data_IF_669470057646
#
_entry.id   IF_669470057646
#
_cell.length_a   1.000
_cell.length_b   1.000
_cell.length_c   1.000
_cell.angle_alpha   90.00
_cell.angle_beta   90.00
_cell.angle_gamma   90.00
#
_symmetry.space_group_name_H-M   'P 1'
#
loop_
_entity.id
_entity.type
_entity.pdbx_description
1 polymer ?
#
# COMPACT_ATOMS: atom_id res chain seq x y z
N UNK A 1 50.98 -24.70 -28.62
CA UNK A 1 51.77 -23.22 -28.09
C UNK A 1 50.77 -22.28 -28.78
N UNK A 2 50.12 -21.75 -27.69
CA UNK A 2 49.16 -20.60 -27.41
C UNK A 2 47.96 -20.87 -27.46
N UNK A 3 47.27 -20.87 -26.75
CA UNK A 3 45.68 -19.94 -26.33
C UNK A 3 45.32 -18.86 -26.78
N UNK A 4 44.66 -18.80 -27.58
CA UNK A 4 43.41 -17.56 -27.73
C UNK A 4 42.76 -17.53 -26.85
N UNK A 5 42.58 -17.17 -25.82
CA UNK A 5 41.20 -17.00 -24.87
C UNK A 5 40.63 -15.76 -25.36
N UNK A 6 39.93 -15.74 -26.56
CA UNK A 6 39.00 -13.99 -27.02
C UNK A 6 38.15 -13.98 -25.83
N UNK A 7 38.82 -12.88 -24.82
CA UNK A 7 37.90 -12.22 -24.21
C UNK A 7 36.32 -12.19 -24.52
N UNK A 8 35.99 -12.61 -23.45
CA UNK A 8 34.40 -12.50 -23.33
C UNK A 8 33.80 -11.25 -22.99
N UNK A 9 33.75 -10.41 -24.35
CA UNK A 9 33.54 -8.75 -23.77
C UNK A 9 31.46 -8.20 -23.93
N UNK A 10 31.01 -9.36 -23.29
CA UNK A 10 29.70 -9.19 -23.42
C UNK A 10 29.26 -9.34 -21.21
N UNK A 11 29.23 -7.51 -21.01
CA UNK A 11 29.01 -7.44 -19.94
C UNK A 11 27.91 -7.42 -19.21
N UNK A 12 26.82 -8.32 -19.63
CA UNK A 12 25.50 -8.64 -18.90
C UNK A 12 24.75 -9.72 -18.26
N UNK A 13 26.08 -10.35 -18.03
CA UNK A 13 26.20 -12.14 -17.27
C UNK A 13 26.29 -12.18 -15.97
N UNK A 14 26.55 -10.35 -15.03
CA UNK A 14 27.88 -10.85 -13.77
C UNK A 14 27.14 -10.59 -12.41
N UNK A 15 26.05 -10.97 -12.27
CA UNK A 15 25.80 -10.42 -11.12
C UNK A 15 24.21 -12.02 -10.41
N UNK A 16 24.93 -12.57 -9.40
CA UNK A 16 23.98 -13.66 -8.58
C UNK A 16 23.33 -13.22 -7.45
N UNK A 17 22.24 -12.06 -7.36
CA UNK A 17 21.31 -11.58 -6.61
C UNK A 17 20.06 -12.37 -6.27
N UNK A 18 19.66 -11.71 -4.75
CA UNK A 18 18.52 -12.38 -4.31
C UNK A 18 17.65 -10.83 -3.81
N UNK A 19 16.37 -11.14 -3.06
CA UNK A 19 15.75 -10.72 -1.95
C UNK A 19 15.76 -11.43 -1.30
N UNK A 20 15.75 -10.32 0.12
CA UNK A 20 15.25 -10.99 0.98
C UNK A 20 14.45 -9.89 1.77
N UNK A 21 13.30 -10.17 2.14
CA UNK A 21 12.14 -10.21 2.66
C UNK A 21 12.03 -10.04 4.42
N UNK A 22 11.67 -9.16 5.00
CA UNK A 22 11.74 -9.20 6.42
C UNK A 22 10.54 -8.75 6.68
N UNK A 23 9.71 -9.54 7.17
CA UNK A 23 8.15 -9.15 7.64
C UNK A 23 8.52 -8.69 9.10
N UNK A 24 9.43 -8.97 10.27
CA UNK A 24 8.70 -8.93 11.21
C UNK A 24 8.23 -10.11 12.37
N UNK A 25 7.94 -9.36 13.54
CA UNK A 25 7.33 -10.78 14.53
C UNK A 25 5.71 -9.29 14.17
N UNK A 26 4.48 -10.13 15.31
CA UNK A 26 3.63 -9.24 15.58
C UNK A 26 3.68 -8.13 16.00
N UNK A 27 3.10 -6.58 15.09
CA UNK A 27 3.30 -5.75 15.23
C UNK A 27 2.04 -5.26 16.75
N UNK A 28 2.61 -4.67 17.47
CA UNK A 28 1.87 -4.46 18.67
C UNK A 28 0.97 -3.60 18.62
N UNK A 29 1.11 -2.32 17.57
CA UNK A 29 0.36 -1.10 17.32
C UNK A 29 -0.69 -2.27 16.42
N UNK A 30 -0.77 -3.10 15.01
CA UNK A 30 -1.69 -3.28 14.27
C UNK A 30 -2.64 -4.67 14.88
N UNK A 31 -2.10 -5.16 16.05
CA UNK A 31 -2.91 -6.93 16.53
C UNK A 31 -2.15 -8.04 16.20
N UNK A 32 -1.76 -7.81 14.46
CA UNK A 32 -1.65 -8.56 13.60
C UNK A 32 -0.25 -8.71 12.70
N UNK A 33 -0.07 -9.47 12.58
CA UNK A 33 1.66 -9.82 11.07
C UNK A 33 0.84 -9.49 9.80
N UNK A 34 1.72 -8.17 10.25
CA UNK A 34 1.49 -7.17 8.77
C UNK A 34 1.81 -8.10 7.94
N UNK A 35 2.68 -8.94 7.40
CA UNK A 35 2.46 -9.61 6.38
C UNK A 35 1.20 -10.39 5.62
N UNK A 36 0.44 -10.52 6.32
CA UNK A 36 -0.90 -11.10 6.13
C UNK A 36 -1.85 -9.95 5.68
N UNK A 37 -1.94 -8.93 5.88
CA UNK A 37 -2.53 -7.49 5.42
C UNK A 37 -2.87 -7.86 4.48
N UNK A 38 -4.12 -7.41 4.29
CA UNK A 38 -5.26 -7.48 2.91
C UNK A 38 -4.43 -6.68 1.53
N UNK A 39 -3.99 -6.67 0.46
CA UNK A 39 -3.54 -5.73 -0.23
C UNK A 39 -3.63 -6.06 -1.51
N UNK A 40 -4.29 -5.40 -2.38
CA UNK A 40 -4.53 -5.66 -3.61
C UNK A 40 -5.20 -6.88 -4.02
N UNK A 41 -5.19 -7.43 -4.79
CA UNK A 41 -5.54 -8.92 -4.40
C UNK A 41 -4.95 -10.13 -3.63
N UNK A 42 -4.40 -10.03 -2.99
CA UNK A 42 -3.37 -10.60 -1.90
C UNK A 42 -3.33 -10.16 -1.16
N UNK A 43 -2.49 -10.43 0.31
CA UNK A 43 -1.62 -9.42 1.62
C UNK A 43 -0.47 -8.84 0.99
N UNK A 44 0.15 -7.85 1.76
CA UNK A 44 1.56 -7.47 1.94
C UNK A 44 2.76 -8.21 1.38
N UNK A 45 2.66 -9.48 1.64
CA UNK A 45 3.53 -10.62 1.42
C UNK A 45 3.40 -10.92 0.09
N UNK A 46 2.51 -11.36 -0.57
CA UNK A 46 2.20 -11.93 -2.16
C UNK A 46 1.93 -11.19 -3.44
N UNK A 47 1.76 -9.95 -2.73
CA UNK A 47 2.10 -8.35 -3.45
C UNK A 47 4.08 -8.15 -3.07
N UNK A 48 4.37 -8.32 -2.31
CA UNK A 48 5.71 -8.04 -2.23
C UNK A 48 6.82 -9.64 -3.22
N UNK A 49 6.04 -10.55 -3.00
CA UNK A 49 6.57 -11.71 -4.07
C UNK A 49 6.24 -11.52 -5.32
N UNK A 50 5.09 -11.46 -5.20
CA UNK A 50 5.00 -11.05 -7.12
C UNK A 50 5.69 -9.89 -7.98
N UNK A 51 5.64 -8.41 -7.13
CA UNK A 51 6.75 -7.96 -7.05
C UNK A 51 8.38 -8.28 -7.63
N UNK A 52 8.86 -9.05 -6.51
CA UNK A 52 10.06 -9.38 -6.51
C UNK A 52 10.59 -10.42 -7.38
N UNK A 53 9.56 -11.38 -8.21
CA UNK A 53 9.70 -12.01 -9.25
C UNK A 53 10.16 -10.84 -10.52
N UNK A 54 9.31 -10.15 -10.63
CA UNK A 54 9.17 -9.36 -11.91
C UNK A 54 10.79 -8.71 -12.23
N UNK A 55 11.95 -8.93 -11.15
CA UNK A 55 12.90 -8.52 -10.97
C UNK A 55 14.01 -10.33 -11.16
N UNK A 56 13.47 -11.35 -11.44
CA UNK A 56 14.28 -12.34 -11.77
C UNK A 56 15.11 -12.79 -10.27
N UNK A 57 15.09 -12.80 -9.33
CA UNK A 57 15.89 -12.68 -8.29
C UNK A 57 16.37 -14.52 -8.39
N UNK A 58 17.84 -14.88 -8.43
CA UNK A 58 18.23 -16.25 -8.08
C UNK A 58 17.26 -16.56 -6.47
N UNK A 59 17.24 -16.40 -5.86
CA UNK A 59 16.55 -16.63 -4.49
C UNK A 59 15.91 -15.27 -4.01
N UNK A 60 15.24 -15.98 -3.47
CA UNK A 60 13.88 -14.84 -2.09
C UNK A 60 14.27 -15.64 -1.00
N UNK A 61 14.61 -14.68 -0.20
CA UNK A 61 14.78 -15.37 1.47
C UNK A 61 13.44 -14.38 2.07
N UNK A 62 12.72 -15.40 2.84
CA UNK A 62 12.09 -14.47 3.65
C UNK A 62 12.10 -14.91 4.82
N UNK A 63 12.42 -13.50 5.70
CA UNK A 63 12.91 -13.84 7.53
C UNK A 63 11.39 -13.56 8.48
N UNK A 64 11.31 -14.28 9.22
CA UNK A 64 10.21 -14.48 9.66
C UNK A 64 10.44 -15.52 11.04
N UNK A 65 9.71 -14.98 12.63
CA UNK A 65 9.66 -16.13 13.22
C UNK A 65 8.44 -16.59 13.59
N UNK A 66 7.67 -15.76 12.77
CA UNK A 66 6.05 -16.60 12.96
C UNK A 66 5.77 -17.00 11.86
N UNK A 67 4.59 -18.40 11.20
CA UNK A 67 4.08 -18.60 10.15
C UNK A 67 3.60 -17.96 9.47
N UNK A 68 3.70 -18.59 7.67
CA UNK A 68 3.62 -17.37 6.57
C UNK A 68 2.38 -18.30 6.36
N UNK A 69 1.25 -17.42 5.68
CA UNK A 69 0.73 -17.79 4.33
C UNK A 69 0.68 -17.40 3.24
N UNK A 70 0.99 -18.64 2.31
CA UNK A 70 1.36 -18.20 0.77
C UNK A 70 0.43 -18.42 0.02
N UNK A 71 -0.64 -18.96 0.34
CA UNK A 71 -1.75 -19.74 -0.46
C UNK A 71 -2.71 -19.09 -1.82
N UNK A 72 -2.71 -17.63 -1.27
CA UNK A 72 -2.76 -16.38 -2.12
C UNK A 72 -1.67 -15.88 -3.54
N UNK A 73 -0.46 -17.01 -3.23
CA UNK A 73 0.46 -16.76 -4.18
C UNK A 73 -0.48 -17.87 -5.25
N UNK A 74 -0.19 -17.54 -7.32
CA UNK A 74 -0.55 -17.99 -8.08
C UNK A 74 0.64 -19.18 -8.30
N UNK A 75 0.38 -20.14 -9.20
CA UNK A 75 1.51 -21.36 -8.95
C UNK A 75 1.35 -22.43 -8.11
N UNK A 76 2.28 -23.34 -8.18
CA UNK A 76 2.78 -24.28 -7.06
C UNK A 76 3.63 -24.01 -6.53
N UNK A 77 3.60 -24.43 -5.37
CA UNK A 77 4.75 -24.61 -4.18
C UNK A 77 5.30 -25.89 -3.90
N UNK A 78 6.67 -26.43 -4.01
CA UNK A 78 7.31 -27.94 -3.87
C UNK A 78 8.50 -27.20 -2.57
N UNK A 79 7.96 -28.42 -1.54
CA UNK A 79 9.31 -28.72 -0.80
C UNK A 79 10.35 -29.47 -1.12
N UNK A 80 11.94 -29.40 -0.09
CA UNK A 80 12.51 -30.36 -0.42
C UNK A 80 13.41 -29.89 0.74
N UNK A 81 14.33 -30.87 1.22
CA UNK A 81 15.29 -30.53 2.58
C UNK A 81 16.04 -31.20 1.53
N UNK A 82 17.20 -30.54 2.23
CA UNK A 82 19.04 -30.74 1.35
C UNK A 82 19.43 -32.13 1.33
N UNK A 83 18.58 -32.36 2.50
CA UNK A 83 19.25 -34.35 2.59
C UNK A 83 18.14 -35.34 1.78
N UNK A 84 17.10 -34.44 1.16
CA UNK A 84 16.26 -35.62 0.58
C UNK A 84 16.23 -35.85 -0.52
N UNK A 85 17.61 -35.35 -1.01
CA UNK A 85 17.88 -35.81 -2.89
C UNK A 85 17.19 -36.87 -3.45
N UNK A 86 16.81 -38.10 -2.56
CA UNK A 86 16.13 -39.33 -3.28
C UNK A 86 15.17 -39.29 -3.69
N UNK A 87 14.07 -38.29 -3.11
CA UNK A 87 12.81 -38.59 -3.29
C UNK A 87 12.24 -37.39 -4.31
N UNK A 88 13.00 -36.20 -4.51
CA UNK A 88 12.69 -35.33 -5.47
C UNK A 88 11.87 -34.34 -4.64
N UNK A 89 11.22 -33.35 -5.21
CA UNK A 89 10.34 -32.04 -5.03
C UNK A 89 9.12 -32.44 -4.30
N UNK A 90 8.37 -32.36 -3.12
CA UNK A 90 7.47 -32.91 -3.16
C UNK A 90 6.39 -31.03 -3.01
N UNK A 91 5.11 -31.73 -3.80
CA UNK A 91 4.01 -30.66 -3.75
C UNK A 91 3.43 -30.23 -2.73
N UNK A 92 3.31 -29.33 -2.25
CA UNK A 92 2.66 -28.54 -0.96
C UNK A 92 1.07 -28.70 -1.47
N UNK A 93 0.30 -28.96 0.10
CA UNK A 93 -1.17 -28.55 -0.25
C UNK A 93 -1.56 -27.82 0.38
N UNK A 94 -2.74 -27.36 0.54
CA UNK A 94 -3.35 -25.96 0.71
C UNK A 94 -3.24 -25.72 2.06
N UNK A 95 -3.03 -26.56 2.87
CA UNK A 95 -3.11 -26.99 4.83
C UNK A 95 -1.71 -26.12 4.98
N UNK A 96 -0.05 -27.00 3.65
CA UNK A 96 0.95 -26.89 4.05
C UNK A 96 1.18 -25.26 3.42
N UNK A 97 0.93 -25.25 2.33
CA UNK A 97 0.78 -23.64 1.54
C UNK A 97 0.55 -22.59 2.84
N UNK A 98 -0.65 -22.71 3.45
CA UNK A 98 -1.48 -21.69 4.40
C UNK A 98 -0.43 -21.71 5.65
N UNK A 99 0.39 -22.28 6.31
CA UNK A 99 0.87 -22.50 7.24
C UNK A 99 2.17 -22.87 7.12
N UNK A 100 3.08 -22.49 6.58
CA UNK A 100 4.66 -22.37 5.98
C UNK A 100 5.21 -22.17 7.36
N UNK A 101 5.96 -23.16 7.80
CA UNK A 101 6.58 -22.64 9.37
C UNK A 101 8.06 -22.31 8.95
N UNK A 102 8.72 -20.83 9.90
CA UNK A 102 10.31 -20.65 9.14
C UNK A 102 11.43 -22.14 9.91
N UNK A 103 12.14 -22.40 9.11
CA UNK A 103 13.20 -23.60 9.12
C UNK A 103 14.44 -23.21 7.94
N UNK A 104 15.54 -23.25 8.94
CA UNK A 104 16.45 -22.92 8.15
C UNK A 104 17.50 -23.72 7.24
N UNK A 105 16.71 -24.93 6.93
CA UNK A 105 17.02 -26.10 6.07
C UNK A 105 16.18 -26.45 4.80
N UNK A 106 14.91 -26.11 5.32
CA UNK A 106 14.00 -26.11 4.07
C UNK A 106 14.37 -25.35 2.89
N UNK A 107 14.05 -25.80 1.70
CA UNK A 107 14.09 -24.68 0.68
C UNK A 107 12.46 -25.13 -0.03
N UNK A 108 11.78 -24.20 -0.64
CA UNK A 108 10.90 -24.25 -1.46
C UNK A 108 11.32 -24.01 -3.36
N UNK A 109 10.61 -24.32 -4.01
CA UNK A 109 10.45 -24.27 -5.36
C UNK A 109 9.15 -23.45 -5.53
N UNK A 110 8.83 -22.58 -6.65
CA UNK A 110 7.75 -21.35 -6.79
C UNK A 110 7.60 -21.07 -8.35
N UNK A 111 6.38 -22.41 -8.34
CA UNK A 111 6.66 -23.23 -9.96
C UNK A 111 5.61 -22.03 -10.43
N UNK A 112 5.62 -21.21 -11.65
CA UNK A 112 3.90 -20.31 -12.38
C UNK A 112 4.21 -21.01 -13.81
N UNK A 113 3.16 -21.65 -14.42
CA UNK A 113 2.99 -21.77 -16.05
C UNK A 113 3.91 -21.00 -16.74
N UNK A 114 4.72 -21.43 -17.60
CA UNK A 114 5.54 -20.75 -18.67
C UNK A 114 6.05 -19.47 -17.88
N UNK A 115 6.77 -19.79 -16.81
CA UNK A 115 7.25 -18.42 -16.49
C UNK A 115 8.81 -19.30 -15.50
N UNK A 116 9.84 -19.10 -15.37
CA UNK A 116 11.33 -19.52 -14.46
C UNK A 116 10.44 -19.78 -12.88
N UNK A 117 11.17 -21.15 -12.73
CA UNK A 117 11.25 -21.61 -11.09
C UNK A 117 12.37 -20.71 -10.50
N UNK A 118 11.31 -20.06 -9.56
CA UNK A 118 12.25 -19.10 -8.32
C UNK A 118 12.40 -20.35 -7.21
N UNK A 119 13.52 -20.21 -6.64
CA UNK A 119 13.84 -21.06 -4.91
C UNK A 119 13.80 -19.24 -3.83
N UNK A 120 13.01 -20.54 -3.10
CA UNK A 120 12.61 -19.60 -1.70
C UNK A 120 12.86 -20.24 -0.34
N UNK A 121 13.24 -19.23 0.83
CA UNK A 121 13.58 -19.67 1.74
C UNK A 121 12.73 -19.12 2.56
N UNK A 122 12.15 -20.19 3.95
CA UNK A 122 11.29 -19.15 4.95
C UNK A 122 12.59 -19.30 6.43
N UNK A 123 13.15 -18.05 6.70
CA UNK A 123 14.23 -18.74 7.79
C UNK A 123 13.88 -17.55 9.19
N UNK A 124 13.77 -18.28 10.74
CA UNK A 124 14.00 -17.88 11.61
C UNK A 124 15.03 -17.29 11.79
N UNK A 125 14.85 -16.46 12.76
CA UNK A 125 16.06 -15.61 13.44
C UNK A 125 17.15 -16.45 14.04
N UNK A 126 18.30 -16.33 14.09
CA UNK A 126 19.25 -17.17 14.78
C UNK A 126 19.29 -16.73 16.79
N UNK A 127 18.12 -17.47 17.07
CA UNK A 127 18.11 -17.38 18.70
C UNK A 127 17.03 -16.18 18.81
N UNK A 128 17.60 -15.27 19.58
CA UNK A 128 16.10 -14.72 20.41
C UNK A 128 16.02 -13.40 19.22
N UNK A 129 14.91 -12.56 18.95
CA UNK A 129 14.91 -12.20 17.87
C UNK A 129 15.34 -10.52 18.48
N UNK A 130 16.18 -9.55 17.63
CA UNK A 130 16.85 -8.33 17.91
C UNK A 130 16.38 -7.29 17.25
N UNK A 131 15.74 -7.38 16.72
CA UNK A 131 15.04 -6.54 15.67
C UNK A 131 15.48 -7.01 14.23
N UNK A 132 15.46 -5.39 13.42
CA UNK A 132 15.57 -6.19 11.61
C UNK A 132 16.84 -6.73 11.56
N UNK A 133 18.33 -6.34 13.05
CA UNK A 133 19.43 -6.71 12.59
C UNK A 133 19.81 -8.06 12.59
N UNK A 134 18.81 -8.99 13.69
CA UNK A 134 18.83 -10.55 13.40
C UNK A 134 18.10 -11.66 12.53
N UNK A 135 17.33 -10.41 11.87
CA UNK A 135 16.25 -10.81 10.33
C UNK A 135 17.29 -10.46 9.25
N UNK A 136 18.13 -9.63 9.03
CA UNK A 136 19.19 -9.83 8.39
C UNK A 136 20.27 -10.90 7.94
N UNK A 137 20.54 -10.86 9.55
CA UNK A 137 21.59 -12.31 9.65
C UNK A 137 21.13 -13.34 9.58
N UNK A 138 19.99 -13.78 9.56
CA UNK A 138 19.29 -15.13 9.43
C UNK A 138 18.39 -15.00 7.53
N UNK A 139 18.74 -13.78 7.19
CA UNK A 139 18.28 -14.20 5.47
C UNK A 139 20.03 -14.34 4.62
N UNK A 140 20.70 -13.43 4.92
CA UNK A 140 22.08 -13.22 4.40
C UNK A 140 23.10 -14.68 4.92
N UNK A 141 23.20 -15.11 6.08
CA UNK A 141 23.28 -16.52 6.62
C UNK A 141 23.03 -18.19 5.54
N UNK A 142 21.84 -17.69 5.24
CA UNK A 142 21.15 -19.17 4.25
C UNK A 142 20.78 -18.77 2.91
N UNK A 143 20.94 -17.59 2.42
CA UNK A 143 20.66 -16.86 1.34
C UNK A 143 21.89 -17.50 0.16
N UNK A 144 21.59 -18.25 -0.93
CA UNK A 144 22.80 -18.28 -1.98
C UNK A 144 23.57 -17.23 -2.82
N UNK A 145 22.79 -15.84 -2.89
CA UNK A 145 23.09 -14.91 -3.53
C UNK A 145 24.32 -13.91 -2.68
N UNK A 146 25.00 -13.61 -3.44
CA UNK A 146 26.27 -12.82 -3.34
C UNK A 146 26.24 -11.34 -2.25
N UNK A 147 24.58 -10.76 -3.19
CA UNK A 147 24.16 -10.19 -2.72
C UNK A 147 22.72 -9.94 -2.94
N UNK A 148 21.93 -8.99 -1.48
CA UNK A 148 20.47 -9.16 -1.29
C UNK A 148 19.57 -7.89 -1.40
N UNK A 149 18.63 -7.69 -1.97
CA UNK A 149 17.97 -6.23 -1.62
C UNK A 149 16.99 -6.91 -0.80
N UNK A 150 17.52 -6.07 0.35
CA UNK A 150 16.86 -6.17 1.77
C UNK A 150 15.59 -5.06 1.98
N UNK A 151 14.34 -5.73 2.03
CA UNK A 151 13.02 -5.11 1.91
C UNK A 151 12.05 -5.62 3.08
N UNK A 152 11.41 -4.23 3.76
CA UNK A 152 10.48 -4.60 4.50
C UNK A 152 9.23 -4.56 4.31
N UNK A 153 8.87 -5.86 5.29
CA UNK A 153 7.31 -5.90 4.54
C UNK A 153 6.23 -4.63 4.78
N UNK A 154 6.33 -3.47 5.26
CA UNK A 154 5.66 -2.31 5.79
C UNK A 154 5.77 -1.50 4.50
N UNK A 155 6.22 -1.41 3.63
CA UNK A 155 7.14 -0.88 2.16
C UNK A 155 5.84 -1.27 1.33
N UNK A 156 4.29 -1.79 1.86
CA UNK A 156 3.76 -1.97 -0.02
C UNK A 156 3.81 -1.27 -0.99
N UNK A 157 3.98 0.13 -1.02
CA UNK A 157 4.37 0.89 -2.34
C UNK A 157 5.70 0.51 -2.90
N UNK A 158 7.03 0.07 -2.57
CA UNK A 158 7.85 -0.25 -3.18
C UNK A 158 7.78 -0.81 -4.30
N UNK A 159 8.48 0.12 -5.32
CA UNK A 159 8.20 -0.36 -6.61
C UNK A 159 9.55 -0.97 -7.66
N UNK A 160 10.28 -1.45 -7.00
CA UNK A 160 11.39 -2.04 -6.90
C UNK A 160 12.56 -0.13 -7.17
N UNK A 161 13.53 -0.85 -6.45
CA UNK A 161 14.66 -0.69 -6.87
C UNK A 161 15.06 -0.80 -8.20
N UNK A 162 15.14 -0.71 -9.48
CA UNK A 162 15.63 -1.08 -10.46
C UNK A 162 16.92 -1.26 -9.81
N UNK A 163 17.74 -2.67 -10.05
CA UNK A 163 19.08 -2.83 -9.71
C UNK A 163 19.74 -2.06 -10.09
N UNK A 164 19.79 -1.36 -11.09
CA UNK A 164 20.20 -0.31 -12.03
C UNK A 164 21.32 0.68 -10.86
N UNK A 165 21.21 1.06 -9.92
CA UNK A 165 21.51 1.65 -9.08
C UNK A 165 22.70 0.23 -8.42
N UNK A 166 22.32 -0.73 -8.63
CA UNK A 166 23.46 -2.16 -8.09
C UNK A 166 24.60 -1.98 -8.82
N UNK A 167 24.48 -1.50 -10.16
CA UNK A 167 25.86 -0.82 -10.54
C UNK A 167 27.15 -0.36 -10.27
N UNK A 168 26.70 0.61 -9.24
CA UNK A 168 27.67 1.11 -8.38
C UNK A 168 28.19 -0.11 -7.59
N UNK A 169 27.62 -0.44 -6.94
CA UNK A 169 27.94 -1.89 -5.89
C UNK A 169 28.58 -2.85 -6.73
N UNK A 170 28.63 -3.26 -7.67
CA UNK A 170 29.53 -4.47 -8.85
C UNK A 170 30.37 -4.36 -9.54
N UNK A 171 30.27 -2.66 -10.48
CA UNK A 171 31.09 -2.34 -11.21
C UNK A 171 32.14 -1.20 -10.27
N UNK A 172 33.25 -1.96 -9.66
CA UNK A 172 34.15 -0.65 -9.14
C UNK A 172 35.60 -2.17 -9.58
N UNK A 173 35.81 -2.25 -10.97
CA UNK A 173 37.06 -3.11 -11.05
C UNK A 173 38.55 -1.95 -10.78
N UNK A 174 38.76 -2.99 -9.07
CA UNK A 174 40.39 -2.13 -8.76
C UNK A 174 39.72 -0.84 -7.46
N UNK A 175 39.17 -1.22 -7.47
CA UNK A 175 38.25 -0.49 -5.83
C UNK A 175 38.14 -2.00 -4.62
N UNK A 176 37.75 -1.00 -3.29
CA UNK A 176 37.02 -2.14 -2.13
C UNK A 176 35.85 -2.31 -2.84
N UNK A 177 34.62 -3.52 -2.48
CA UNK A 177 33.79 -3.62 -3.13
C UNK A 177 33.05 -2.94 -2.07
N UNK A 178 31.69 -2.22 -2.52
CA UNK A 178 31.05 -1.83 -1.73
C UNK A 178 30.23 -3.03 -1.15
N UNK A 179 29.78 -2.92 0.68
CA UNK A 179 29.23 -4.16 1.26
C UNK A 179 27.58 -3.38 0.98
N UNK A 180 27.31 -2.47 1.50
CA UNK A 180 26.15 -1.87 1.27
C UNK A 180 26.03 -0.86 0.40
N UNK A 181 24.63 -0.78 0.07
CA UNK A 181 24.18 0.68 -0.73
C UNK A 181 22.56 0.90 0.10
N UNK A 182 22.88 2.14 0.91
CA UNK A 182 21.83 2.60 1.94
C UNK A 182 21.15 3.68 1.26
N UNK A 183 19.79 3.61 0.99
CA UNK A 183 19.14 5.15 0.62
C UNK A 183 18.91 5.62 1.50
N UNK A 184 18.97 7.00 1.41
CA UNK A 184 18.50 8.50 2.15
C UNK A 184 17.43 9.20 2.15
N UNK A 185 16.32 9.32 2.55
CA UNK A 185 15.05 9.91 2.26
C UNK A 185 14.85 11.36 3.63
N UNK A 186 15.29 12.44 2.60
CA UNK A 186 15.56 13.67 3.05
C UNK A 186 16.06 13.87 4.22
N UNK A 187 17.35 13.19 4.08
CA UNK A 187 18.57 13.08 4.65
C UNK A 187 18.82 11.38 6.24
N UNK A 188 17.43 11.02 5.93
CA UNK A 188 17.28 10.30 6.60
C UNK A 188 17.85 8.63 6.32
N UNK A 189 18.30 7.62 6.98
CA UNK A 189 18.48 5.98 6.19
C UNK A 189 17.31 5.15 6.20
N UNK A 190 17.43 4.63 5.02
CA UNK A 190 16.45 3.77 4.89
C UNK A 190 16.90 2.46 4.88
N UNK A 191 17.45 1.45 6.12
CA UNK A 191 18.41 0.70 5.93
C UNK A 191 17.77 -1.04 5.87
N UNK A 192 16.22 -0.41 5.40
CA UNK A 192 14.86 -2.00 5.31
C UNK A 192 14.81 -1.81 3.95
N UNK A 193 15.29 -1.38 3.06
CA UNK A 193 14.93 -0.87 1.55
C UNK A 193 16.34 -0.73 0.31
N UNK A 194 17.43 -1.40 1.01
CA UNK A 194 18.60 -1.78 0.99
C UNK A 194 19.83 -2.60 0.39
N UNK A 195 20.49 -2.29 -0.22
CA UNK A 195 21.39 -3.63 -0.75
C UNK A 195 22.48 -3.72 0.03
N UNK A 196 22.39 -5.35 0.50
CA UNK A 196 23.34 -5.88 1.26
C UNK A 196 24.51 -7.15 0.97
N UNK A 197 25.50 -6.88 0.83
CA UNK A 197 26.90 -8.39 0.56
C UNK A 197 26.45 -9.56 1.43
N UNK A 198 26.80 -11.11 1.50
CA UNK A 198 27.15 -11.21 2.40
C UNK A 198 28.04 -11.50 3.07
N UNK A 199 29.51 -10.78 3.04
CA UNK A 199 29.92 -9.83 3.66
C UNK A 199 29.96 -9.34 5.33
N UNK A 200 28.42 -8.43 4.86
CA UNK A 200 28.00 -8.46 6.01
C UNK A 200 27.96 -8.96 7.43
N UNK A 201 27.60 -10.81 7.05
CA UNK A 201 27.20 -11.27 7.74
C UNK A 201 27.82 -11.18 9.45
N UNK A 202 29.21 -11.39 9.38
CA UNK A 202 30.25 -11.59 10.30
C UNK A 202 30.07 -10.07 11.17
N UNK A 203 30.47 -8.90 10.43
CA UNK A 203 29.90 -7.47 11.29
C UNK A 203 28.75 -7.68 11.81
N UNK A 204 27.79 -7.97 11.44
CA UNK A 204 26.49 -8.21 11.95
C UNK A 204 26.22 -8.86 12.92
N UNK A 205 27.21 -10.41 13.33
CA UNK A 205 27.28 -11.24 14.20
C UNK A 205 27.96 -10.82 15.27
N UNK A 206 29.00 -9.75 15.19
CA UNK A 206 29.95 -8.93 16.70
C UNK A 206 28.82 -7.93 17.45
N UNK A 207 28.39 -7.54 16.11
CA UNK A 207 27.26 -6.02 16.36
C UNK A 207 26.35 -7.23 17.37
N UNK A 208 25.91 -8.08 17.34
CA UNK A 208 24.54 -8.72 17.97
C UNK A 208 25.35 -9.21 19.42
N UNK A 209 26.44 -9.77 19.52
CA UNK A 209 27.32 -10.27 20.43
C UNK A 209 27.50 -8.96 21.23
N UNK A 210 27.79 -8.00 20.28
CA UNK A 210 28.42 -7.05 21.74
C UNK A 210 26.84 -6.42 22.01
N UNK A 211 25.41 -6.89 22.06
CA UNK A 211 24.31 -6.35 22.37
C UNK A 211 23.71 -4.92 21.76
N UNK A 212 24.46 -5.07 20.27
CA UNK A 212 23.72 -3.98 19.39
C UNK A 212 23.11 -4.04 18.52
N UNK A 213 21.86 -3.76 18.59
CA UNK A 213 20.80 -4.07 17.88
C UNK A 213 20.27 -3.32 16.64
N UNK A 214 20.83 -1.92 16.32
CA UNK A 214 20.46 -0.72 15.51
C UNK A 214 21.07 -1.32 13.75
N UNK A 215 20.64 -1.63 12.86
CA UNK A 215 21.20 -1.58 11.45
C UNK A 215 22.37 -0.68 11.14
N UNK A 216 22.02 0.71 11.98
CA UNK A 216 22.77 2.03 11.42
C UNK A 216 24.12 1.83 11.57
N UNK A 217 24.40 0.84 13.00
CA UNK A 217 25.31 0.59 13.72
C UNK A 217 26.30 -0.06 12.77
N UNK A 218 26.05 -1.20 12.03
CA UNK A 218 26.45 -1.46 10.63
C UNK A 218 27.33 -1.06 9.57
N UNK A 219 26.44 0.32 9.72
CA UNK A 219 27.58 1.40 8.29
C UNK A 219 28.78 1.61 8.28
N UNK A 220 29.16 1.92 10.06
CA UNK A 220 30.24 2.29 10.65
C UNK A 220 31.51 0.86 10.44
N UNK A 221 31.07 -0.29 10.46
CA UNK A 221 31.78 -1.14 10.03
C UNK A 221 31.98 -1.97 8.48
N UNK A 222 31.45 -1.57 7.87
CA UNK A 222 31.44 -1.88 6.69
C UNK A 222 32.05 -0.40 5.32
N UNK A 223 31.64 -1.20 4.50
CA UNK A 223 32.15 -0.15 2.91
C UNK A 223 30.26 0.20 2.60
N UNK A 224 30.17 1.34 2.83
CA UNK A 224 28.74 1.93 2.72
C UNK A 224 28.67 2.71 1.95
N UNK A 225 27.95 3.11 0.67
CA UNK A 225 27.64 3.65 -0.10
C UNK A 225 25.34 4.16 0.13
N UNK A 226 25.96 5.93 0.31
CA UNK A 226 24.42 6.02 0.72
C UNK A 226 24.21 7.18 -0.86
N UNK A 227 22.79 6.89 -1.20
CA UNK A 227 22.08 7.30 -2.20
C UNK A 227 20.93 8.19 -2.10
N UNK A 228 21.06 9.41 -2.36
CA UNK A 228 19.24 10.08 -2.17
C UNK A 228 17.99 9.54 -2.99
N UNK A 229 17.44 9.36 -2.32
CA UNK A 229 15.67 8.87 -3.04
C UNK A 229 14.59 9.67 -2.82
N UNK A 230 15.28 10.91 -2.89
CA UNK A 230 13.36 11.83 -2.46
C UNK A 230 12.38 11.88 -3.38
N UNK A 231 12.83 11.64 -4.99
CA UNK A 231 12.16 11.52 -6.42
C UNK A 231 11.41 10.25 -5.98
N UNK A 232 11.42 9.04 -4.45
CA UNK A 232 11.11 8.14 -4.72
C UNK A 232 10.39 8.14 -3.31
N UNK A 233 9.78 8.95 -3.05
CA UNK A 233 9.29 9.19 -1.41
C UNK A 233 8.29 8.04 -1.20
N UNK A 234 7.33 8.13 -2.30
CA UNK A 234 6.17 6.84 -1.91
C UNK A 234 6.35 5.41 -1.94
N UNK A 235 7.56 4.94 -2.62
CA UNK A 235 8.43 3.78 -2.12
C UNK A 235 8.62 2.93 -0.85
N UNK A 236 8.95 4.46 -0.24
CA UNK A 236 9.40 4.23 1.12
C UNK A 236 8.67 4.81 1.98
N UNK A 237 7.26 4.53 1.70
CA UNK A 237 6.30 4.97 3.04
C UNK A 237 5.37 3.94 3.64
N UNK A 238 6.33 3.95 4.79
CA UNK A 238 6.26 2.88 5.90
C UNK A 238 4.75 2.91 6.52
N UNK A 239 4.16 1.50 6.48
CA UNK A 239 2.98 1.43 7.14
C UNK A 239 2.71 0.98 8.74
N UNK A 240 2.89 1.76 9.48
CA UNK A 240 2.70 1.12 10.84
C UNK A 240 1.59 1.00 12.06
N UNK A 241 0.62 2.02 11.05
CA UNK A 241 -0.69 2.09 12.06
C UNK A 241 -2.27 1.64 11.13
N UNK A 242 -3.05 1.48 12.27
CA UNK A 242 -4.27 1.01 11.24
C UNK A 242 -4.98 2.19 10.43
N UNK A 243 -4.61 3.55 10.61
CA UNK A 243 -4.84 4.42 10.01
C UNK A 243 -3.85 4.37 8.83
N UNK A 244 -2.54 4.71 9.30
CA UNK A 244 -1.74 4.20 7.93
C UNK A 244 -1.90 3.73 6.56
N UNK A 245 -2.93 2.31 7.01
CA UNK A 245 -2.81 0.84 6.15
C UNK A 245 -4.56 1.46 5.28
N UNK A 246 -4.99 2.50 6.07
CA UNK A 246 -6.37 2.83 5.52
C UNK A 246 -6.16 3.71 4.48
N UNK A 247 -5.00 5.37 4.67
CA UNK A 247 -4.51 6.10 3.96
C UNK A 247 -3.91 5.39 2.67
N UNK A 248 -2.91 4.37 2.88
CA UNK A 248 -2.32 3.61 1.90
C UNK A 248 -3.73 2.92 0.59
N UNK A 249 -4.36 2.00 1.56
CA UNK A 249 -5.32 1.31 0.14
C UNK A 249 -6.21 2.56 -0.50
N UNK A 250 -6.62 3.77 0.44
CA UNK A 250 -7.29 4.74 -0.37
C UNK A 250 -6.23 5.52 -1.31
N UNK A 251 -5.27 5.81 -1.58
CA UNK A 251 -4.10 6.28 -2.15
C UNK A 251 -4.08 5.25 -3.51
N UNK A 252 -3.72 3.94 -2.99
CA UNK A 252 -3.68 2.85 -3.70
C UNK A 252 -4.94 3.21 -4.87
N UNK A 253 -6.29 2.71 -4.24
CA UNK A 253 -7.30 3.01 -5.03
C UNK A 253 -7.60 4.17 -5.76
N UNK A 254 -7.12 5.05 -5.72
CA UNK A 254 -6.92 6.36 -6.35
C UNK A 254 -6.18 6.44 -7.21
N UNK A 255 -5.09 5.58 -7.41
CA UNK A 255 -4.45 5.52 -8.28
C UNK A 255 -4.49 4.62 -9.45
N UNK A 256 -5.57 3.74 -8.97
CA UNK A 256 -6.17 2.85 -10.04
C UNK A 256 -7.85 3.47 -10.68
N UNK A 257 -8.22 4.06 -9.98
CA UNK A 257 -9.58 5.21 -10.48
C UNK A 257 -8.89 5.88 -11.74
N UNK A 258 -10.17 5.78 -12.68
CA UNK A 258 -9.90 6.70 -13.95
C UNK A 258 -9.88 8.43 -13.10
N UNK A 259 -10.70 8.04 -12.57
CA UNK A 259 -10.45 9.95 -11.60
C UNK A 259 -10.79 9.57 -9.93
N UNK A 260 -9.57 10.11 -9.31
CA UNK A 260 -9.58 10.19 -7.88
C UNK A 260 -10.86 10.21 -7.25
N UNK A 261 -11.27 9.45 -5.77
CA UNK A 261 -12.85 10.10 -5.44
C UNK A 261 -12.19 10.48 -3.73
N UNK A 262 -13.51 10.89 -3.11
CA UNK A 262 -13.52 11.50 -1.95
C UNK A 262 -15.33 11.15 -1.49
N UNK A 263 -15.04 10.14 -0.34
CA UNK A 263 -16.69 10.08 -0.06
C UNK A 263 -16.63 10.47 0.95
N UNK A 264 -17.86 11.35 0.74
CA UNK A 264 -18.62 12.02 2.00
C UNK A 264 -19.74 10.96 2.35
N UNK A 265 -19.21 10.48 3.48
CA UNK A 265 -20.64 9.70 4.27
C UNK A 265 -20.91 9.68 6.09
N UNK A 266 -22.49 9.79 6.19
CA UNK A 266 -22.80 9.89 7.44
C UNK A 266 -24.63 9.35 7.12
N UNK A 267 -24.81 8.18 8.05
CA UNK A 267 -26.06 6.96 8.56
C UNK A 267 -27.00 8.02 7.92
N UNK A 268 -27.54 9.41 9.06
CA UNK A 268 -28.68 10.03 9.35
C UNK A 268 -28.59 10.78 7.80
N UNK A 269 -29.43 11.22 7.79
CA UNK A 269 -30.03 12.65 7.50
C UNK A 269 -29.57 13.96 7.96
N UNK A 270 -29.63 14.93 7.25
CA UNK A 270 -28.78 16.47 7.97
C UNK A 270 -27.91 16.83 8.75
N UNK A 271 -27.32 15.58 8.22
CA UNK A 271 -25.88 15.99 9.08
C UNK A 271 -24.38 17.05 9.33
N UNK A 272 -25.07 17.42 7.58
CA UNK A 272 -23.77 18.30 7.27
C UNK A 272 -23.05 17.55 5.99
N UNK A 273 -23.62 16.50 5.41
CA UNK A 273 -22.49 15.58 4.59
C UNK A 273 -22.36 17.00 3.11
N UNK A 274 -23.12 17.50 3.14
CA UNK A 274 -23.61 18.54 1.75
C UNK A 274 -22.66 19.91 2.08
N UNK A 275 -22.76 20.01 3.34
CA UNK A 275 -21.93 21.43 3.88
C UNK A 275 -20.46 21.03 3.84
N UNK A 276 -20.00 19.93 4.24
CA UNK A 276 -18.12 19.51 4.37
C UNK A 276 -18.07 19.17 2.12
N UNK A 277 -19.03 18.62 1.83
CA UNK A 277 -19.01 17.97 0.04
C UNK A 277 -18.35 19.54 -0.45
N UNK A 278 -19.31 20.78 -0.23
CA UNK A 278 -19.55 21.67 -0.43
C UNK A 278 -18.05 22.70 -0.62
N UNK A 279 -17.83 22.52 0.71
CA UNK A 279 -16.46 22.91 1.34
C UNK A 279 -15.19 22.40 0.71
N UNK A 280 -15.17 21.10 0.74
CA UNK A 280 -14.15 20.81 -0.07
C UNK A 280 -14.13 20.49 -1.41
N UNK A 281 -15.34 20.86 -2.23
CA UNK A 281 -15.34 21.32 -3.80
C UNK A 281 -14.67 23.00 -3.40
N UNK A 282 -14.65 23.96 -2.92
CA UNK A 282 -14.58 25.39 -2.93
C UNK A 282 -13.06 24.85 -2.81
N UNK A 283 -12.76 24.55 -1.72
CA UNK A 283 -11.40 24.33 -1.40
C UNK A 283 -10.19 23.62 -2.49
N UNK A 284 -10.48 22.42 -3.21
CA UNK A 284 -10.06 21.99 -3.91
C UNK A 284 -9.89 22.73 -5.22
N UNK A 285 -11.22 23.18 -5.85
CA UNK A 285 -10.94 24.39 -6.71
C UNK A 285 -10.31 25.78 -6.66
N UNK A 286 -10.12 26.22 -5.53
CA UNK A 286 -9.07 26.66 -5.19
C UNK A 286 -7.56 26.34 -5.07
N UNK A 287 -7.54 25.26 -4.70
CA UNK A 287 -6.44 24.46 -5.36
C UNK A 287 -5.66 23.99 -6.58
N UNK A 288 -6.97 24.42 -7.73
CA UNK A 288 -6.40 24.53 -9.01
C UNK A 288 -7.17 22.99 -9.59
N UNK A 289 -8.13 22.09 -8.71
CA UNK A 289 -8.74 20.93 -8.85
C UNK A 289 -10.34 21.50 -9.72
N UNK A 290 -10.41 20.81 -11.43
CA UNK A 290 -11.23 20.87 -11.70
C UNK A 290 -12.05 19.85 -10.85
N UNK A 291 -13.34 19.77 -10.16
CA UNK A 291 -13.82 19.14 -9.04
C UNK A 291 -15.21 18.61 -9.23
N UNK A 292 -15.63 17.82 -9.85
CA UNK A 292 -17.07 17.11 -9.82
C UNK A 292 -17.57 16.71 -8.66
N UNK A 293 -19.40 16.64 -8.80
CA UNK A 293 -20.40 16.16 -7.41
C UNK A 293 -21.20 14.56 -8.02
N UNK A 294 -21.14 14.05 -7.31
CA UNK A 294 -22.10 13.00 -7.32
C UNK A 294 -22.62 12.64 -6.12
N UNK A 295 -23.45 12.43 -6.16
CA UNK A 295 -24.83 11.91 -5.21
C UNK A 295 -25.92 10.38 -5.62
N UNK A 296 -25.72 9.70 -4.54
CA UNK A 296 -26.51 8.63 -4.31
C UNK A 296 -27.52 9.31 -3.69
N UNK A 297 -28.79 8.91 -4.17
CA UNK A 297 -30.34 9.32 -4.05
C UNK A 297 -30.79 7.84 -3.91
N UNK A 298 -31.50 7.22 -2.79
CA UNK A 298 -32.36 5.88 -2.47
C UNK A 298 -34.00 6.59 -3.18
N UNK A 299 -34.72 7.50 -3.25
CA UNK A 299 -35.76 8.22 -3.73
C UNK A 299 -36.20 8.32 -5.16
N UNK A 300 -35.40 8.56 -5.80
CA UNK A 300 -35.36 9.10 -7.55
C UNK A 300 -35.21 10.62 -7.05
N UNK A 301 -34.89 10.91 -8.31
CA UNK A 301 -34.48 12.49 -8.93
C UNK A 301 -35.43 13.25 -9.95
N UNK A 302 -35.51 14.36 -10.27
CA UNK A 302 -35.98 14.92 -11.22
C UNK A 302 -35.31 16.12 -11.78
N UNK A 303 -34.13 16.23 -12.54
CA UNK A 303 -33.41 17.06 -12.85
C UNK A 303 -34.00 18.19 -13.60
N UNK A 304 -35.08 17.73 -14.50
CA UNK A 304 -35.14 18.53 -15.57
C UNK A 304 -37.01 19.43 -15.15
N UNK A 305 -37.05 20.73 -15.40
CA UNK A 305 -38.73 21.19 -15.15
C UNK A 305 -39.93 20.99 -15.81
N UNK A 306 -40.62 20.47 -14.99
CA UNK A 306 -42.24 20.02 -15.69
C UNK A 306 -42.44 20.95 -16.77
N UNK A 307 -43.02 20.43 -17.76
CA UNK A 307 -43.48 21.15 -18.83
C UNK A 307 -42.49 21.53 -20.12
N UNK A 308 -40.74 21.67 -19.69
CA UNK A 308 -39.79 21.85 -21.13
C UNK A 308 -40.02 20.55 -22.07
N UNK A 309 -39.53 21.11 -22.68
CA UNK A 309 -39.41 20.35 -24.46
C UNK A 309 -38.55 19.04 -23.81
N UNK A 310 -37.67 18.80 -23.09
CA UNK A 310 -36.55 17.86 -22.75
C UNK A 310 -37.96 16.87 -21.76
N UNK A 311 -38.51 17.59 -21.24
CA UNK A 311 -39.48 16.75 -19.66
C UNK A 311 -40.39 16.07 -20.87
N UNK A 312 -41.34 16.74 -21.94
CA UNK A 312 -41.95 16.26 -22.73
C UNK A 312 -41.75 15.31 -23.41
N UNK A 313 -40.45 14.98 -24.08
CA UNK A 313 -39.25 14.48 -24.81
C UNK A 313 -39.22 12.97 -23.43
N UNK A 314 -38.62 13.09 -22.60
CA UNK A 314 -39.10 12.07 -21.57
C UNK A 314 -40.44 11.65 -21.33
N UNK A 315 -41.42 11.95 -21.68
CA UNK A 315 -42.93 11.68 -20.90
C UNK A 315 -43.61 10.99 -22.03
N UNK A 316 -42.96 11.39 -23.48
CA UNK A 316 -42.93 10.30 -24.77
C UNK A 316 -42.07 8.98 -24.93
N UNK A 317 -41.50 9.10 -24.06
CA UNK A 317 -40.65 7.63 -23.83
C UNK A 317 -39.20 7.73 -24.46
N UNK A 318 -38.57 8.69 -25.08
CA UNK A 318 -37.05 9.03 -25.17
C UNK A 318 -36.24 8.74 -23.84
N UNK A 319 -35.53 7.44 -23.63
CA UNK A 319 -34.40 7.19 -23.15
C UNK A 319 -33.31 7.70 -22.49
N UNK A 320 -32.76 8.61 -24.02
CA UNK A 320 -31.88 9.47 -23.54
C UNK A 320 -31.93 10.70 -23.80
N UNK A 321 -31.91 12.02 -23.39
CA UNK A 321 -31.98 13.47 -23.58
C UNK A 321 -30.80 14.05 -23.55
N UNK A 322 -30.33 14.71 -24.69
CA UNK A 322 -29.15 15.82 -24.84
C UNK A 322 -29.41 16.86 -24.89
N UNK A 323 -29.32 18.10 -23.99
CA UNK A 323 -29.73 19.71 -24.44
C UNK A 323 -28.39 20.34 -23.99
N UNK A 324 -27.89 21.17 -25.07
CA UNK A 324 -26.43 22.22 -25.42
C UNK A 324 -26.93 23.34 -25.19
N UNK A 325 -26.41 24.18 -24.70
CA UNK A 325 -26.75 25.79 -24.47
C UNK A 325 -24.59 26.17 -24.46
N UNK A 326 -24.88 27.61 -24.24
CA UNK A 326 -22.98 28.22 -24.97
C UNK A 326 -22.70 27.82 -23.99
N UNK A 327 -22.91 27.45 -22.55
CA UNK A 327 -21.96 27.64 -21.15
C UNK A 327 -21.70 26.18 -21.12
N UNK A 328 -22.86 25.39 -21.25
CA UNK A 328 -22.96 23.54 -20.49
C UNK A 328 -23.47 23.44 -21.20
N UNK A 329 -23.78 21.54 -20.89
CA UNK A 329 -24.94 20.74 -21.25
C UNK A 329 -25.61 19.70 -20.40
N UNK A 330 -26.79 19.02 -20.67
CA UNK A 330 -27.17 18.47 -19.84
C UNK A 330 -27.40 16.95 -20.33
N UNK A 331 -27.30 15.83 -20.25
CA UNK A 331 -27.74 14.47 -20.24
C UNK A 331 -28.46 13.98 -19.12
N UNK A 332 -29.63 13.12 -19.45
CA UNK A 332 -30.71 12.67 -19.27
C UNK A 332 -30.75 11.56 -19.73
N UNK A 333 -30.15 10.70 -18.87
CA UNK A 333 -30.74 8.53 -19.47
C UNK A 333 -31.29 8.31 -18.04
N UNK A 334 -32.22 7.82 -19.01
CA UNK A 334 -33.21 6.65 -18.07
C UNK A 334 -32.84 5.21 -18.15
N UNK A 335 -32.73 4.43 -17.35
CA UNK A 335 -32.67 2.94 -17.18
C UNK A 335 -33.40 2.18 -16.25
N UNK A 336 -33.09 0.68 -16.36
CA UNK A 336 -34.08 0.34 -15.60
C UNK A 336 -33.84 -0.42 -14.30
N UNK A 337 -32.73 -0.24 -14.37
CA UNK A 337 -31.51 -0.62 -12.79
C UNK A 337 -30.70 0.31 -12.68
N UNK A 338 -30.86 0.61 -11.31
CA UNK A 338 -30.05 1.99 -10.41
C UNK A 338 -28.30 1.40 -11.08
N UNK A 339 -28.36 2.57 -11.37
CA UNK A 339 -26.53 2.34 -11.92
C UNK A 339 -25.84 2.72 -10.77
N UNK A 340 -24.22 2.09 -10.40
CA UNK A 340 -23.83 2.25 -9.35
C UNK A 340 -23.26 4.07 -9.43
N UNK A 341 -22.88 4.22 -8.62
CA UNK A 341 -22.87 5.98 -8.48
C UNK A 341 -21.34 5.85 -8.96
N UNK A 342 -20.46 5.09 -8.16
CA UNK A 342 -19.02 5.13 -8.84
C UNK A 342 -18.58 5.20 -10.44
N UNK A 343 -19.59 4.44 -11.34
CA UNK A 343 -19.40 3.75 -12.11
C UNK A 343 -19.26 5.57 -12.87
N UNK A 344 -20.87 5.97 -12.53
CA UNK A 344 -21.40 7.80 -12.59
C UNK A 344 -20.07 8.52 -12.59
N UNK A 345 -19.40 8.61 -11.50
CA UNK A 345 -18.31 9.62 -11.04
C UNK A 345 -16.87 9.49 -11.97
N UNK A 346 -16.77 8.31 -12.24
CA UNK A 346 -15.69 7.54 -13.06
C UNK A 346 -15.97 8.64 -14.75
N UNK A 347 -16.98 8.75 -14.99
CA UNK A 347 -17.54 9.38 -16.26
C UNK A 347 -17.50 10.72 -16.20
N UNK A 348 -17.32 11.41 -15.24
CA UNK A 348 -17.31 12.54 -15.16
C UNK A 348 -15.47 13.49 -15.54
N UNK A 349 -15.50 13.81 -16.41
CA UNK A 349 -14.40 14.57 -17.26
C UNK A 349 -14.02 15.84 -15.96
N UNK A 350 -13.39 15.74 -14.85
CA UNK A 350 -12.70 16.41 -14.26
C UNK A 350 -12.01 15.73 -13.15
N UNK A 351 -10.83 16.12 -12.34
CA UNK A 351 -9.82 15.94 -11.77
C UNK A 351 -9.47 15.19 -10.73
N UNK A 352 -10.95 15.27 -9.89
CA UNK A 352 -11.42 14.96 -8.59
C UNK A 352 -12.46 14.63 -8.69
N UNK A 353 -13.54 13.45 -8.30
CA UNK A 353 -14.91 14.01 -7.81
C UNK A 353 -15.16 13.43 -6.08
N UNK A 354 -16.15 14.71 -5.54
CA UNK A 354 -16.64 14.25 -4.29
C UNK A 354 -17.90 13.82 -4.05
N UNK A 355 -17.53 12.51 -3.71
CA UNK A 355 -18.88 11.54 -3.84
C UNK A 355 -19.70 11.88 -2.39
N UNK A 356 -21.09 12.15 -2.64
CA UNK A 356 -22.48 11.93 -0.85
C UNK A 356 -22.93 10.73 -1.00
N UNK A 357 -22.69 10.61 -0.02
CA UNK A 357 -23.36 8.69 0.13
C UNK A 357 -23.76 8.34 1.14
N UNK A 358 -24.82 7.39 1.51
CA UNK A 358 -25.16 6.82 2.86
C UNK A 358 -24.44 5.39 2.79
N UNK A 359 -23.72 4.45 1.98
CA UNK A 359 -23.03 3.46 2.35
C UNK A 359 -21.81 3.61 2.46
N UNK A 360 -21.83 2.82 3.53
CA UNK A 360 -20.43 2.80 4.34
C UNK A 360 -19.25 1.98 3.51
N UNK A 361 -18.01 1.66 3.60
CA UNK A 361 -16.91 0.79 2.95
C UNK A 361 -16.72 1.59 2.00
N UNK A 362 -16.87 2.41 1.37
CA UNK A 362 -16.01 2.83 0.34
C UNK A 362 -14.70 3.68 0.86
N UNK A 363 -13.53 3.79 0.37
CA UNK A 363 -12.07 4.62 0.12
C UNK A 363 -12.05 5.37 -0.52
N UNK A 364 -11.42 6.72 -0.29
CA UNK A 364 -11.69 6.76 1.34
C UNK A 364 -12.73 7.65 1.15
N UNK A 365 -13.00 7.02 2.14
CA UNK A 365 -13.75 7.99 3.13
C UNK A 365 -14.01 9.16 4.17
N UNK A 366 -14.90 10.21 4.47
CA UNK A 366 -14.82 11.15 5.02
C UNK A 366 -16.08 10.78 5.83
N UNK A 367 -16.15 10.33 6.83
CA UNK A 367 -17.47 10.30 8.05
C UNK A 367 -18.21 11.60 8.87
N UNK A 368 -19.15 12.13 8.59
CA UNK A 368 -19.58 13.18 9.39
C UNK A 368 -20.54 13.02 10.13
N UNK A 369 -20.29 13.34 11.48
CA UNK A 369 -21.06 12.68 12.35
C UNK A 369 -22.05 14.08 13.39
N UNK A 370 -22.95 13.81 13.53
CA UNK A 370 -24.00 14.96 14.32
C UNK A 370 -22.82 15.54 15.58
N UNK A 371 -22.68 16.48 15.73
CA UNK A 371 -23.01 17.34 17.42
C UNK A 371 -23.56 16.67 18.22
N UNK A 372 -23.08 15.56 19.03
CA UNK A 372 -23.99 15.39 20.23
C UNK A 372 -23.32 16.31 21.59
N UNK A 373 -24.21 17.69 21.77
CA UNK A 373 -24.13 18.15 22.83
C UNK A 373 -24.25 16.99 23.67
N UNK A 374 -22.86 17.12 24.82
CA UNK A 374 -23.05 15.70 26.13
C UNK A 374 -24.19 16.80 26.99
N UNK A 375 -24.75 16.40 27.62
CA UNK A 375 -25.95 17.19 28.56
C UNK A 375 -27.21 16.57 28.00
N UNK A 376 -27.92 15.56 29.07
CA UNK A 376 -29.57 15.01 29.49
C UNK A 376 -30.22 14.28 28.18
N UNK A 377 -30.47 12.98 28.59
CA UNK A 377 -31.85 12.69 28.33
C UNK A 377 -33.24 13.89 28.90
N UNK A 378 -33.73 14.69 28.42
CA UNK A 378 -35.33 14.85 28.37
C UNK A 378 -35.64 16.05 27.81
N UNK A 379 -36.49 16.36 26.32
CA UNK A 379 -37.44 17.41 26.17
C UNK A 379 -36.98 18.33 25.00
N UNK A 380 -37.67 18.39 24.10
CA UNK A 380 -38.64 19.53 23.31
C UNK A 380 -37.88 20.50 22.22
N UNK A 381 -37.47 20.10 20.81
CA UNK A 381 -37.91 21.01 19.99
C UNK A 381 -38.19 22.18 20.18
N UNK A 382 -36.74 23.14 19.70
CA UNK A 382 -37.59 24.66 19.22
C UNK A 382 -36.56 24.87 18.60
N UNK A 383 -36.94 25.59 16.89
CA UNK A 383 -36.00 25.80 15.95
C UNK A 383 -35.20 26.72 16.33
N UNK A 384 -34.14 26.84 15.64
CA UNK A 384 -33.19 27.02 14.82
C UNK A 384 -32.01 26.96 14.51
N UNK A 385 -31.56 27.23 13.13
CA UNK A 385 -29.91 27.03 12.57
C UNK A 385 -29.23 27.48 13.09
N UNK A 386 -28.29 26.81 13.95
CA UNK A 386 -26.67 26.74 14.07
C UNK A 386 -25.78 25.67 14.03
N UNK A 387 -25.86 24.90 13.01
CA UNK A 387 -24.77 23.95 12.66
C UNK A 387 -23.43 24.40 13.27
N UNK A 388 -22.77 23.49 13.93
CA UNK A 388 -21.28 24.18 14.26
C UNK A 388 -20.25 23.22 14.99
N UNK A 389 -20.28 21.45 14.52
CA UNK A 389 -19.42 20.73 14.06
C UNK A 389 -19.28 19.57 12.63
N UNK A 390 -18.15 19.82 12.21
CA UNK A 390 -18.02 18.15 11.28
C UNK A 390 -17.04 17.64 11.77
N UNK A 391 -17.52 16.69 12.10
CA UNK A 391 -16.62 15.59 12.23
C UNK A 391 -15.60 14.92 11.22
N UNK A 392 -14.57 14.56 10.55
CA UNK A 392 -13.90 13.82 10.32
C UNK A 392 -13.62 12.51 10.71
N UNK A 393 -14.84 11.42 10.11
CA UNK A 393 -14.48 10.05 10.72
C UNK A 393 -14.15 9.04 10.19
N UNK A 394 -13.14 8.79 10.10
CA UNK A 394 -13.35 7.08 8.94
C UNK A 394 -13.37 5.78 10.28
N UNK A 395 -14.46 5.82 9.96
CA UNK A 395 -15.18 4.56 10.98
C UNK A 395 -15.97 5.14 12.98
N UNK A 396 -17.15 4.95 12.80
CA UNK A 396 -17.34 5.14 14.70
C UNK A 396 -18.33 3.95 14.67
N UNK A 397 -18.19 2.82 15.45
CA UNK A 397 -19.15 2.00 16.39
C UNK A 397 -19.14 3.22 17.60
N UNK A 398 -20.79 3.11 17.65
CA UNK A 398 -21.37 3.52 19.11
C UNK A 398 -20.23 2.71 20.56
N UNK A 399 -19.98 3.87 21.40
CA UNK A 399 -19.61 3.12 22.79
C UNK A 399 -18.16 2.85 23.17
N UNK A 400 -16.96 3.46 22.60
CA UNK A 400 -15.83 3.16 22.55
C UNK A 400 -15.43 4.21 23.68
N UNK A 401 -15.30 3.89 25.13
CA UNK A 401 -14.02 4.31 25.87
C UNK A 401 -12.75 4.38 25.65
N UNK A 402 -11.92 5.49 25.46
CA UNK A 402 -10.79 5.20 25.77
C UNK A 402 -9.94 4.24 25.35
N UNK A 403 -9.76 4.13 23.88
CA UNK A 403 -8.41 3.35 23.33
C UNK A 403 -8.24 3.55 21.52
N UNK A 404 -8.90 4.14 21.32
CA UNK A 404 -9.44 4.01 19.67
C UNK A 404 -8.93 5.00 18.63
N UNK A 405 -8.01 6.38 19.06
CA UNK A 405 -7.07 7.46 18.95
C UNK A 405 -6.13 6.85 17.68
N UNK A 406 -6.13 5.49 17.53
CA UNK A 406 -4.37 5.31 16.24
C UNK A 406 -5.01 4.59 14.93
N UNK A 407 -7.14 4.69 15.13
CA UNK A 407 -7.14 4.43 13.83
C UNK A 407 -7.65 5.81 12.70
N UNK A 408 -7.63 6.94 13.53
CA UNK A 408 -8.80 8.07 13.10
C UNK A 408 -7.76 9.05 12.58
N UNK A 409 -8.17 9.78 12.05
CA UNK A 409 -7.87 11.53 11.72
C UNK A 409 -8.94 12.45 12.66
N UNK A 410 -9.34 13.57 13.09
CA UNK A 410 -10.33 13.95 13.66
C UNK A 410 -10.27 15.25 12.86
N UNK A 411 -10.87 16.12 12.16
CA UNK A 411 -11.25 17.57 11.93
C UNK A 411 -12.47 18.24 12.17
N UNK A 412 -12.52 19.40 13.10
CA UNK A 412 -13.41 20.03 12.71
C UNK A 412 -14.06 21.12 11.34
N UNK A 413 -15.33 21.43 11.57
CA UNK A 413 -15.58 22.28 10.61
C UNK A 413 -15.00 23.82 10.25
N UNK A 414 -13.78 23.77 11.13
CA UNK A 414 -13.29 25.08 11.33
C UNK A 414 -11.93 24.61 10.76
N UNK A 415 -11.48 23.43 10.56
CA UNK A 415 -10.32 22.84 10.21
C UNK A 415 -10.43 22.24 8.59
N UNK A 416 -11.55 22.44 7.96
CA UNK A 416 -11.31 22.08 6.33
C UNK A 416 -10.84 22.40 5.61
N UNK A 417 -9.81 23.80 5.71
CA UNK A 417 -9.11 23.89 4.87
C UNK A 417 -7.60 22.97 5.10
N UNK A 418 -6.91 22.59 7.29
CA UNK A 418 -5.88 21.73 6.95
C UNK A 418 -6.92 20.41 5.91
N UNK A 419 -7.96 19.98 6.44
CA UNK A 419 -8.54 18.26 5.90
C UNK A 419 -7.80 18.44 4.78
N UNK A 420 -8.70 19.59 3.51
CA UNK A 420 -8.39 19.47 2.38
C UNK A 420 -6.85 18.99 1.82
N UNK A 421 -5.57 20.02 2.72
CA UNK A 421 -4.20 19.97 2.28
C UNK A 421 -4.07 18.23 2.64
N UNK A 422 -4.46 17.94 3.88
CA UNK A 422 -3.97 16.46 4.25
C UNK A 422 -4.60 15.58 3.48
N UNK A 423 -6.05 15.51 2.88
CA UNK A 423 -6.52 14.44 1.87
C UNK A 423 -5.67 14.81 0.89
N UNK A 424 -5.11 15.91 0.27
CA UNK A 424 -4.55 16.21 -0.91
C UNK A 424 -2.94 15.12 -0.90
N UNK A 425 -2.18 15.57 0.47
CA UNK A 425 -1.18 14.79 0.71
C UNK A 425 -1.37 13.60 0.49
N UNK A 426 -1.98 12.83 1.51
CA UNK A 426 -2.58 11.32 1.80
C UNK A 426 -2.94 10.38 0.79
N UNK A 427 -3.76 10.55 0.08
CA UNK A 427 -4.74 9.98 -0.68
C UNK A 427 -5.02 10.23 -2.28
N UNK A 428 -4.80 11.72 -2.14
CA UNK A 428 -4.82 11.67 -3.73
C UNK A 428 -2.78 11.19 -4.30
N UNK A 429 -3.11 10.44 -5.79
CA UNK A 429 -2.43 11.26 -6.88
C UNK A 429 -1.01 12.16 -6.73
N UNK A 430 -0.35 12.37 -6.69
CA UNK A 430 0.76 13.34 -7.60
C UNK A 430 0.16 13.41 -8.61
N UNK A 431 0.00 15.42 -9.41
CA UNK A 431 -0.37 15.81 -10.78
C UNK A 431 0.76 15.67 -11.56
#
# INVERSE_FOLDING_TARGET
MKRLVLERTDGHHAYKRGVLILTGGKSSRMGQNKANLAWGHGTFLTTLLEKTRAVDPIDIVISTNESIDLSLLPGQLYASHPLSDRQGHVALNQTEVANIQPDSTMRYQWEIVNEPTLTMYVVPDQGESRGPLSGLLAGLSVGRSEVYLAVSIDMPFFNHFSFGSTCNMLQQLGKTPTDCVVPTMAGQLEPLAALYSRRCVEPIKELLAQGIFQVRALFDRVNTEFIAVDTHALDYKNINTPLDYKLAKSLALNKERKVPMIFVVAEQSKTGKTLVATKLIQLFTALGYEVGYAKSDGHGFTMDREGSDTWLASQAGAKAIAISGPTQYAMLVSHNEKKDIISLAENLLVDLVIVETRSRGMLPSIEVLPSHTAGSRQEALIETSVINEAMVIADVKEGATQSEDSERAHFSLHQLETLAGWLKQQILPER
#
